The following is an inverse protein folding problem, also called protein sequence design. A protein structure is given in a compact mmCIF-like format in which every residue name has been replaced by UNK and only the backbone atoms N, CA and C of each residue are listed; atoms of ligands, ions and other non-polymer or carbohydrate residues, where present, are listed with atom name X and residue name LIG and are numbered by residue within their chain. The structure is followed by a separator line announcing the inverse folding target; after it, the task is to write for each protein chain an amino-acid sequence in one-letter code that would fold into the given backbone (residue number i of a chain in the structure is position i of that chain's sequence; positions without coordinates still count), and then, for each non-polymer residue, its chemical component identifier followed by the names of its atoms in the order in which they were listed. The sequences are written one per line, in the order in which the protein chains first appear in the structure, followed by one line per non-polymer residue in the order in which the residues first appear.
data_IF_393411263020
#
_entry.id   IF_393411263020
#
_cell.length_a   1.000
_cell.length_b   1.000
_cell.length_c   1.000
_cell.angle_alpha   90.00
_cell.angle_beta   90.00
_cell.angle_gamma   90.00
#
_symmetry.space_group_name_H-M   'P 1'
#
loop_
_entity.id
_entity.type
_entity.pdbx_description
1 polymer ?
#
# COMPACT_ATOMS: atom_id res chain seq x y z
N UNK A 1 7.81 -8.63 7.58
CA UNK A 1 6.56 -8.62 6.89
C UNK A 1 5.46 -9.34 7.05
N UNK A 2 4.30 -8.62 7.64
CA UNK A 2 3.23 -9.49 7.97
C UNK A 2 1.91 -8.80 6.95
N UNK A 3 1.08 -9.72 6.56
CA UNK A 3 0.01 -9.55 5.88
C UNK A 3 -1.04 -9.40 6.56
N UNK A 4 -1.83 -8.20 6.68
CA UNK A 4 -2.88 -8.26 6.99
C UNK A 4 -4.50 -8.89 7.09
N UNK A 5 -4.69 -9.89 6.28
CA UNK A 5 -5.32 -10.96 5.27
C UNK A 5 -6.63 -11.13 6.40
N UNK A 6 -7.36 -10.40 6.60
CA UNK A 6 -8.92 -9.97 7.42
C UNK A 6 -9.45 -9.09 6.71
N UNK A 7 -10.85 -9.40 6.79
CA UNK A 7 -12.14 -9.04 5.93
C UNK A 7 -12.62 -6.94 6.17
N UNK A 8 -12.12 -7.18 7.52
CA UNK A 8 -12.31 -5.66 7.82
C UNK A 8 -11.42 -4.82 9.05
N UNK A 9 -11.71 -3.86 9.65
CA UNK A 9 -11.08 -2.79 10.09
C UNK A 9 -10.86 -3.13 11.57
N UNK A 10 -11.68 -3.83 11.91
CA UNK A 10 -11.79 -3.99 13.39
C UNK A 10 -11.08 -5.49 13.63
N UNK A 11 -10.75 -6.53 12.73
CA UNK A 11 -9.59 -7.58 13.12
C UNK A 11 -8.51 -7.13 12.52
N UNK A 12 -7.96 -6.28 11.52
CA UNK A 12 -6.68 -5.53 11.21
C UNK A 12 -6.37 -5.15 12.27
N UNK A 13 -7.37 -3.92 13.21
CA UNK A 13 -6.45 -3.29 14.05
C UNK A 13 -6.07 -4.34 15.40
N UNK A 14 -6.77 -5.45 15.62
CA UNK A 14 -6.18 -6.49 16.18
C UNK A 14 -5.37 -7.18 16.27
N UNK A 15 -5.05 -7.78 14.56
CA UNK A 15 -4.17 -8.45 14.12
C UNK A 15 -2.43 -7.73 13.71
N UNK A 16 -2.27 -5.94 13.25
CA UNK A 16 -1.74 -5.48 13.75
C UNK A 16 -0.65 -5.21 15.19
N UNK A 17 -1.91 -4.96 15.76
CA UNK A 17 -1.44 -4.60 17.03
C UNK A 17 -0.37 -5.53 17.57
N UNK A 18 -0.96 -7.01 17.82
CA UNK A 18 -0.46 -8.28 18.05
C UNK A 18 0.86 -8.16 16.97
N UNK A 19 1.20 -8.09 15.87
CA UNK A 19 2.00 -8.29 15.02
C UNK A 19 3.21 -7.13 15.46
N UNK A 20 2.46 -5.97 15.25
CA UNK A 20 3.50 -4.56 15.05
C UNK A 20 4.88 -5.12 15.94
N UNK A 21 5.21 -5.49 17.30
CA UNK A 21 6.29 -5.55 18.05
C UNK A 21 7.51 -7.01 17.48
N UNK A 22 6.91 -7.85 16.33
CA UNK A 22 7.78 -8.84 15.81
C UNK A 22 7.46 -8.65 14.43
N UNK A 23 7.09 -7.41 13.85
CA UNK A 23 7.38 -7.01 12.30
C UNK A 23 7.84 -6.09 12.14
N UNK A 24 8.90 -5.74 10.61
CA UNK A 24 8.87 -4.42 10.30
C UNK A 24 8.41 -3.65 9.81
N UNK A 25 7.16 -4.91 9.03
CA UNK A 25 6.45 -4.19 8.18
C UNK A 25 5.00 -4.45 7.84
N UNK A 26 3.79 -3.86 8.02
CA UNK A 26 2.72 -4.54 7.84
C UNK A 26 1.82 -4.70 6.45
N UNK A 27 1.40 -5.21 5.67
CA UNK A 27 0.69 -5.30 4.36
C UNK A 27 -0.76 -5.48 4.43
N UNK A 28 -0.83 -4.51 3.81
CA UNK A 28 -2.53 -3.71 3.34
C UNK A 28 -2.76 -4.40 1.67
N UNK A 29 -3.19 -5.52 1.75
CA UNK A 29 -3.80 -5.77 0.32
C UNK A 29 -5.18 -5.18 -0.35
N UNK A 30 -5.44 -5.53 -1.39
CA UNK A 30 -6.41 -4.51 -2.21
C UNK A 30 -8.00 -5.11 -1.40
N UNK A 31 -8.08 -6.65 -1.09
CA UNK A 31 -9.36 -7.05 -0.63
C UNK A 31 -9.61 -5.59 0.62
N UNK A 32 -9.03 -5.84 1.72
CA UNK A 32 -8.97 -5.02 2.97
C UNK A 32 -9.20 -3.39 2.52
N UNK A 33 -8.26 -3.18 1.13
CA UNK A 33 -8.24 -1.61 1.05
C UNK A 33 -9.38 -1.29 0.17
N UNK A 34 -10.27 -2.13 -0.35
CA UNK A 34 -11.28 -1.53 -0.60
C UNK A 34 -12.32 -1.86 0.11
N UNK A 35 -12.11 -2.66 1.23
CA UNK A 35 -13.46 -2.34 2.69
C UNK A 35 -13.36 -1.38 3.24
N UNK A 36 -11.99 -0.84 3.07
CA UNK A 36 -12.04 -0.05 4.52
C UNK A 36 -11.41 1.71 3.72
N UNK A 37 -10.44 1.62 3.08
CA UNK A 37 -9.88 2.56 2.24
C UNK A 37 -8.81 3.07 2.47
N UNK A 38 -8.94 4.40 2.87
CA UNK A 38 -7.37 4.79 3.05
C UNK A 38 -7.14 5.70 4.48
N UNK A 39 -8.19 5.54 5.18
CA UNK A 39 -8.81 5.95 6.35
C UNK A 39 -7.97 4.75 7.36
N UNK A 40 -8.27 3.47 6.95
CA UNK A 40 -7.58 2.33 7.91
C UNK A 40 -5.55 2.48 7.94
N UNK A 41 -5.23 2.58 6.27
CA UNK A 41 -4.23 2.49 6.04
C UNK A 41 -3.10 3.69 6.63
N UNK A 42 -4.01 5.17 7.06
CA UNK A 42 -3.42 5.62 7.98
C UNK A 42 -3.35 5.61 9.38
N UNK A 43 -4.13 5.11 9.90
CA UNK A 43 -4.36 4.18 11.20
C UNK A 43 -3.01 3.22 11.20
N UNK A 44 -3.29 2.64 10.89
CA UNK A 44 -2.03 1.33 10.73
C UNK A 44 -0.70 1.72 10.16
N UNK A 45 -0.34 3.41 9.16
CA UNK A 45 1.18 3.52 9.24
C UNK A 45 1.85 4.13 10.43
N UNK A 46 0.94 4.39 11.82
CA UNK A 46 1.17 4.85 13.28
C UNK A 46 1.64 3.66 13.97
N UNK A 47 1.27 2.74 13.28
CA UNK A 47 1.88 1.36 14.04
C UNK A 47 3.47 1.00 13.51
N UNK A 48 3.27 0.68 12.34
CA UNK A 48 4.54 0.21 11.26
C UNK A 48 4.46 0.65 10.21
N UNK A 49 5.68 0.44 9.17
CA UNK A 49 5.84 1.04 8.14
C UNK A 49 4.78 0.19 7.24
N UNK A 50 4.01 0.81 6.38
CA UNK A 50 3.10 0.12 5.20
C UNK A 50 3.53 -0.27 4.23
N UNK A 51 3.43 -1.91 3.62
CA UNK A 51 3.49 -2.11 2.18
C UNK A 51 2.67 -2.12 1.97
N UNK A 52 1.73 -1.02 0.86
CA UNK A 52 0.29 -0.85 0.06
C UNK A 52 0.20 -2.24 -1.07
N UNK A 53 0.19 -3.15 -1.26
CA UNK A 53 0.13 -4.29 -2.26
C UNK A 53 -1.69 -3.89 -3.05
N UNK A 54 -1.66 -3.15 -3.70
CA UNK A 54 -2.94 -2.39 -4.85
C UNK A 54 -2.70 -3.55 -6.60
N UNK A 55 -1.36 -3.75 -6.90
CA UNK A 55 -1.28 -4.35 -7.86
C UNK A 55 -1.31 -3.26 -8.61
N UNK A 56 -1.04 -1.87 -8.99
CA UNK A 56 -1.89 -0.85 -9.90
C UNK A 56 -1.72 -1.23 -11.36
N UNK A 57 -2.73 -1.03 -11.92
CA UNK A 57 -2.66 -1.59 -13.26
C UNK A 57 -3.57 -0.43 -14.50
N UNK A 58 -3.36 0.23 -14.67
CA UNK A 58 -4.02 1.28 -15.31
C UNK A 58 -3.01 2.42 -16.29
N UNK A 59 -3.56 2.95 -17.46
CA UNK A 59 -2.82 4.34 -18.17
C UNK A 59 -1.95 5.00 -16.97
N UNK A 60 -0.68 5.31 -17.80
CA UNK A 60 0.43 6.18 -16.96
C UNK A 60 -0.22 6.91 -16.02
N UNK A 61 -1.18 7.79 -16.29
CA UNK A 61 -1.24 9.10 -16.00
C UNK A 61 -2.39 8.87 -14.30
N UNK A 62 -3.30 7.38 -14.78
CA UNK A 62 -4.17 7.29 -13.51
C UNK A 62 -3.55 6.51 -12.92
N UNK A 63 -2.20 5.78 -13.22
CA UNK A 63 -1.42 5.20 -12.33
C UNK A 63 -0.45 6.34 -11.23
N UNK A 64 0.13 7.00 -12.27
CA UNK A 64 0.80 8.31 -11.37
C UNK A 64 -0.32 8.81 -10.35
N UNK A 65 -1.65 9.40 -10.64
CA UNK A 65 -2.11 10.14 -9.97
C UNK A 65 -2.38 9.04 -8.28
N UNK A 66 -2.42 7.65 -8.58
CA UNK A 66 -2.45 6.58 -7.80
C UNK A 66 -1.89 6.64 -6.50
N UNK A 67 -0.23 6.47 -7.55
CA UNK A 67 1.13 6.73 -6.55
C UNK A 67 1.22 7.76 -5.82
N UNK A 68 0.98 8.97 -6.20
CA UNK A 68 0.72 10.27 -5.58
C UNK A 68 -0.14 10.21 -4.43
N UNK A 69 -1.36 9.83 -4.38
CA UNK A 69 -2.21 9.32 -3.48
C UNK A 69 -1.64 8.65 -2.66
N UNK A 70 -0.94 7.49 -2.84
CA UNK A 70 -0.83 6.82 -2.26
C UNK A 70 0.60 7.13 -1.11
N UNK A 71 1.55 7.74 -2.05
CA UNK A 71 2.56 8.32 -1.14
C UNK A 71 1.80 9.44 -0.08
N UNK A 72 0.60 10.23 -0.20
CA UNK A 72 0.11 10.72 0.76
C UNK A 72 -0.46 10.06 2.44
N UNK A 73 -0.64 8.72 2.09
CA UNK A 73 -1.12 8.39 2.97
C UNK A 73 0.02 7.73 3.93
N UNK A 74 1.56 7.89 3.74
CA UNK A 74 2.49 7.59 4.52
C UNK A 74 2.80 5.63 4.46
N UNK A 75 2.80 5.15 2.88
CA UNK A 75 3.14 4.24 2.78
C UNK A 75 4.47 3.96 2.14
N UNK A 76 5.28 3.22 2.16
CA UNK A 76 6.95 2.74 1.84
C UNK A 76 6.73 2.16 1.12
N UNK A 77 6.45 1.09 0.39
CA UNK A 77 5.73 0.03 -0.91
C UNK A 77 4.59 0.11 -1.12
N UNK A 78 4.73 0.25 -2.64
CA UNK A 78 3.30 0.13 -3.58
C UNK A 78 3.74 -1.01 -4.51
N UNK A 79 2.84 -1.77 -4.78
CA UNK A 79 2.69 -2.70 -6.03
C UNK A 79 2.12 -1.85 -7.69
N UNK A 80 3.05 -2.08 -8.51
CA UNK A 80 2.51 -1.64 -9.68
C UNK A 80 2.57 -3.00 -10.78
N UNK A 81 1.90 -2.99 -11.68
CA UNK A 81 2.04 -4.21 -13.05
C UNK A 81 2.76 -3.33 -13.91
N UNK A 82 3.59 -4.52 -14.65
CA UNK A 82 4.96 -4.06 -15.64
C UNK A 82 4.26 -2.96 -16.53
N UNK A 83 4.91 -2.12 -16.99
CA UNK A 83 4.56 -1.18 -18.07
C UNK A 83 5.26 -0.03 -18.46
N UNK A 84 6.26 0.18 -19.03
CA UNK A 84 7.40 0.80 -19.03
C UNK A 84 6.96 2.72 -18.63
N UNK A 85 6.21 2.96 -19.09
CA UNK A 85 5.52 4.40 -18.87
C UNK A 85 5.11 4.73 -17.62
N UNK A 86 3.93 3.59 -17.36
CA UNK A 86 2.90 3.59 -16.36
C UNK A 86 3.99 3.46 -14.95
N UNK A 87 5.08 2.74 -15.04
CA UNK A 87 6.18 2.52 -13.96
C UNK A 87 7.00 3.87 -13.60
N UNK A 88 7.28 4.33 -15.26
CA UNK A 88 8.22 5.93 -14.73
C UNK A 88 7.26 6.92 -14.22
N UNK A 89 6.09 7.00 -14.67
CA UNK A 89 5.15 8.19 -14.07
C UNK A 89 4.75 7.77 -12.69
N UNK A 90 4.41 6.86 -12.43
CA UNK A 90 4.47 6.14 -10.81
C UNK A 90 5.83 6.54 -9.93
N UNK A 91 6.62 6.45 -10.50
CA UNK A 91 8.13 6.88 -9.91
C UNK A 91 8.42 8.46 -9.78
N UNK A 92 8.22 9.07 -10.88
CA UNK A 92 7.99 10.39 -10.96
C UNK A 92 6.81 10.63 -9.79
N UNK A 93 5.76 11.04 -9.86
CA UNK A 93 4.72 10.92 -9.12
C UNK A 93 4.81 10.75 -7.43
N UNK A 94 5.41 9.83 -7.25
CA UNK A 94 5.99 9.04 -5.63
C UNK A 94 6.91 8.72 -5.18
N UNK A 95 8.36 10.00 -5.46
CA UNK A 95 10.14 9.72 -5.25
C UNK A 95 10.32 9.29 -3.93
N UNK A 96 9.21 8.96 -3.10
CA UNK A 96 9.77 8.48 -1.66
C UNK A 96 9.11 7.12 -1.52
N UNK A 97 7.78 6.61 -2.35
CA UNK A 97 7.77 5.10 -1.94
C UNK A 97 8.47 4.67 -3.02
N UNK A 98 8.67 2.95 -3.15
CA UNK A 98 9.38 1.84 -3.22
C UNK A 98 8.27 1.12 -4.24
N UNK A 99 8.21 1.29 -4.94
CA UNK A 99 7.53 0.50 -6.17
C UNK A 99 8.20 -1.05 -6.71
N UNK A 100 7.09 -1.69 -6.17
CA UNK A 100 7.85 -3.24 -6.80
C UNK A 100 6.60 -3.60 -7.43
N UNK A 101 7.17 -4.59 -8.82
CA UNK A 101 6.91 -4.58 -9.79
C UNK A 101 6.36 -6.30 -9.16
N UNK A 102 4.94 -6.23 -10.39
CA UNK A 102 4.26 -7.61 -10.07
C UNK A 102 4.02 -8.45 -11.63
N UNK A 103 5.11 -9.01 -11.47
CA UNK A 103 5.35 -10.09 -12.43
C UNK A 103 4.47 -11.88 -12.87
#
# INVERSE_FOLDING_TARGET
MAALDVPDAAQARVLARTLAPHVGVLKVGLELFIAEGPALVRELAELRPIFLDLKLHDIPATVARAAAAAARLGVRWLTVHPGDEAVRAAVQAAPDVRLLLVT
#
